data_IF_001772569543
#
_entry.id   IF_001772569543
#
_cell.length_a   1.000
_cell.length_b   1.000
_cell.length_c   1.000
_cell.angle_alpha   90.00
_cell.angle_beta   90.00
_cell.angle_gamma   90.00
#
_symmetry.space_group_name_H-M   'P 1'
#
loop_
_entity.id
_entity.type
_entity.pdbx_description
1 polymer ?
#
# COMPACT_ATOMS: atom_id res chain seq x y z
N UNK A 1 -2.26 -21.18 -11.67
CA UNK A 1 -1.64 -20.22 -10.40
C UNK A 1 -2.70 -19.31 -9.78
N UNK A 2 -2.89 -18.18 -10.71
CA UNK A 2 -3.84 -17.11 -10.69
C UNK A 2 -5.22 -17.98 -9.46
N UNK A 3 -5.85 -19.35 -10.24
CA UNK A 3 -6.87 -19.93 -9.30
C UNK A 3 -6.67 -20.15 -8.16
N UNK A 4 -5.10 -20.80 -7.47
CA UNK A 4 -4.82 -20.64 -6.44
C UNK A 4 -4.58 -20.00 -5.63
N UNK A 5 -4.20 -18.34 -5.70
CA UNK A 5 -3.60 -17.43 -5.65
C UNK A 5 -5.35 -16.80 -5.32
N UNK A 6 -6.54 -16.69 -6.29
CA UNK A 6 -7.51 -16.24 -5.59
C UNK A 6 -8.29 -17.11 -4.53
N UNK A 7 -7.69 -18.38 -4.57
CA UNK A 7 -8.67 -18.90 -3.37
C UNK A 7 -7.67 -18.82 -1.82
N UNK A 8 -6.40 -18.30 -2.00
CA UNK A 8 -5.86 -17.50 -0.99
C UNK A 8 -6.20 -16.53 -0.13
N UNK A 9 -6.63 -15.28 -1.42
CA UNK A 9 -7.16 -14.01 -1.44
C UNK A 9 -8.34 -14.39 -0.28
N UNK A 10 -9.48 -15.90 -0.53
CA UNK A 10 -10.69 -15.41 0.20
C UNK A 10 -10.34 -16.08 1.40
N UNK A 11 -8.99 -17.06 1.77
CA UNK A 11 -9.36 -17.59 2.79
C UNK A 11 -8.56 -16.89 4.10
N UNK A 12 -7.37 -16.52 3.58
CA UNK A 12 -6.75 -15.94 4.16
C UNK A 12 -6.98 -14.89 5.07
N UNK A 13 -7.53 -13.74 5.04
CA UNK A 13 -8.26 -13.08 6.25
C UNK A 13 -9.00 -13.67 7.25
N UNK A 14 -10.10 -14.77 7.04
CA UNK A 14 -10.33 -15.87 7.65
C UNK A 14 -9.77 -15.94 8.68
N UNK A 15 -8.84 -17.02 8.34
CA UNK A 15 -7.39 -17.80 9.05
C UNK A 15 -6.92 -16.58 9.71
N UNK A 16 -6.59 -15.33 9.54
CA UNK A 16 -5.38 -14.76 9.65
C UNK A 16 -6.61 -13.84 11.66
N UNK A 17 -7.68 -13.81 10.85
CA UNK A 17 -8.67 -13.00 11.51
C UNK A 17 -8.62 -14.17 12.80
N UNK A 18 -9.10 -15.07 12.74
CA UNK A 18 -9.14 -16.56 13.73
C UNK A 18 -7.88 -16.21 14.47
N UNK A 19 -7.13 -16.20 13.83
CA UNK A 19 -5.40 -16.41 14.51
C UNK A 19 -5.31 -15.00 15.77
N UNK A 20 -6.12 -14.24 15.79
CA UNK A 20 -6.18 -12.88 16.10
C UNK A 20 -4.84 -12.02 16.64
N UNK A 21 -3.64 -12.44 16.44
CA UNK A 21 -2.87 -11.85 15.72
C UNK A 21 -2.00 -10.50 14.81
N UNK A 22 -3.08 -10.53 14.12
CA UNK A 22 -3.01 -9.67 13.00
C UNK A 22 -3.90 -8.39 13.12
N UNK A 23 -3.28 -7.37 12.90
CA UNK A 23 -4.37 -5.91 12.61
C UNK A 23 -5.06 -5.81 11.45
N UNK A 24 -4.74 -6.32 10.64
CA UNK A 24 -4.90 -5.75 9.09
C UNK A 24 -4.72 -7.37 8.44
N UNK A 25 -5.49 -8.04 8.39
CA UNK A 25 -6.05 -9.37 7.76
C UNK A 25 -6.01 -9.22 6.18
N UNK A 26 -6.36 -8.32 5.58
CA UNK A 26 -6.49 -8.10 4.21
C UNK A 26 -5.77 -8.08 3.59
N UNK A 27 -5.25 -8.45 1.99
CA UNK A 27 -4.68 -8.68 1.34
C UNK A 27 -4.65 -7.68 0.45
N UNK A 28 -3.07 -6.74 0.19
CA UNK A 28 -2.86 -5.73 -0.74
C UNK A 28 -3.08 -6.18 -2.64
N UNK A 29 -2.80 -5.06 -3.11
CA UNK A 29 -2.95 -4.93 -4.96
C UNK A 29 -1.65 -6.51 -5.26
N UNK A 30 -0.68 -5.92 -4.52
CA UNK A 30 0.37 -7.32 -4.85
C UNK A 30 0.09 -8.53 -4.37
N UNK A 31 -1.24 -9.02 -4.06
CA UNK A 31 -1.63 -10.15 -4.30
C UNK A 31 -2.29 -10.92 -5.39
N UNK A 32 -2.51 -9.99 -5.81
CA UNK A 32 -2.69 -10.60 -7.49
C UNK A 32 -1.59 -9.92 -8.88
N UNK A 33 -0.78 -8.98 -8.57
CA UNK A 33 -0.83 -7.96 -9.44
C UNK A 33 0.79 -8.94 -10.64
N UNK A 34 1.40 -9.79 -9.24
CA UNK A 34 2.95 -10.57 -9.84
C UNK A 34 2.13 -11.76 -10.41
N UNK A 35 0.73 -12.23 -9.92
CA UNK A 35 0.54 -13.22 -10.78
C UNK A 35 -0.47 -13.15 -12.08
N UNK A 36 -0.63 -11.85 -12.60
CA UNK A 36 -0.96 -11.75 -13.29
C UNK A 36 -0.18 -10.76 -14.60
N UNK A 37 0.58 -10.34 -14.29
CA UNK A 37 1.73 -10.24 -15.18
C UNK A 37 2.63 -11.18 -15.63
N UNK A 38 2.54 -12.66 -15.23
CA UNK A 38 3.22 -13.65 -15.10
C UNK A 38 2.01 -14.36 -15.86
N UNK A 39 1.23 -14.35 -16.18
CA UNK A 39 -0.09 -14.48 -17.05
C UNK A 39 0.14 -14.18 -18.49
N UNK A 40 0.31 -12.87 -18.52
CA UNK A 40 0.74 -12.12 -19.87
C UNK A 40 2.68 -12.29 -19.99
N UNK A 41 3.00 -13.39 -19.61
CA UNK A 41 4.52 -13.48 -20.34
C UNK A 41 5.46 -13.00 -19.87
N UNK A 42 4.97 -12.09 -18.35
CA UNK A 42 6.17 -11.66 -17.69
C UNK A 42 6.56 -12.34 -16.54
N UNK A 43 7.34 -13.30 -16.62
CA UNK A 43 8.04 -14.37 -15.95
C UNK A 43 9.01 -14.19 -15.16
N UNK A 44 10.02 -13.08 -15.19
CA UNK A 44 10.95 -12.52 -14.68
C UNK A 44 10.96 -11.33 -13.00
N UNK A 45 10.69 -12.09 -11.97
CA UNK A 45 10.43 -11.97 -10.88
C UNK A 45 11.45 -10.72 -10.30
N UNK A 46 12.73 -10.34 -10.70
CA UNK A 46 13.33 -9.14 -10.50
C UNK A 46 12.84 -7.80 -11.84
N UNK A 47 12.29 -8.20 -12.63
CA UNK A 47 11.73 -6.99 -13.61
C UNK A 47 10.31 -6.85 -12.71
N UNK A 48 9.62 -7.32 -12.19
CA UNK A 48 8.33 -7.14 -11.22
C UNK A 48 9.23 -5.99 -10.08
N UNK A 49 10.13 -5.67 -9.80
CA UNK A 49 10.50 -5.22 -9.06
C UNK A 49 10.76 -3.73 -9.83
N UNK A 50 11.51 -3.80 -11.23
CA UNK A 50 11.95 -2.31 -11.60
C UNK A 50 10.19 -2.02 -12.85
N UNK A 51 9.61 -2.17 -12.39
CA UNK A 51 8.22 -2.16 -12.91
C UNK A 51 7.42 -1.30 -12.08
N UNK A 52 7.56 -2.18 -10.69
CA UNK A 52 6.71 -1.53 -9.35
C UNK A 52 7.45 -0.35 -8.98
N UNK A 53 8.98 -0.01 -9.13
CA UNK A 53 9.33 1.22 -8.85
C UNK A 53 9.10 1.89 -9.91
N UNK A 54 8.86 1.99 -11.30
CA UNK A 54 8.88 2.74 -12.10
C UNK A 54 7.61 3.39 -11.46
N UNK A 55 6.37 2.75 -11.31
CA UNK A 55 5.24 2.96 -11.09
C UNK A 55 5.10 4.29 -10.12
N UNK A 56 5.75 3.61 -8.78
CA UNK A 56 5.96 4.46 -7.90
C UNK A 56 6.49 5.90 -8.33
N UNK A 57 7.55 5.86 -9.21
CA UNK A 57 8.72 7.07 -9.31
C UNK A 57 7.04 7.87 -9.95
N UNK A 58 6.62 7.52 -10.35
CA UNK A 58 5.03 7.97 -11.53
C UNK A 58 4.54 8.74 -10.75
N UNK A 59 4.35 8.09 -9.93
CA UNK A 59 3.16 8.43 -8.58
C UNK A 59 3.68 9.30 -7.76
N UNK A 60 5.06 9.15 -7.18
CA UNK A 60 5.46 10.26 -5.83
C UNK A 60 6.16 11.57 -6.80
N UNK A 61 6.79 11.58 -7.99
CA UNK A 61 7.62 12.48 -8.62
C UNK A 61 6.80 13.72 -8.84
N UNK A 62 5.64 13.62 -9.75
CA UNK A 62 4.46 14.52 -9.91
C UNK A 62 4.30 15.49 -8.18
N UNK A 63 4.43 14.74 -7.06
CA UNK A 63 3.63 15.59 -6.23
C UNK A 63 5.45 16.19 -5.39
N UNK A 64 6.25 15.94 -5.77
CA UNK A 64 7.54 16.48 -4.99
C UNK A 64 7.34 17.94 -6.45
N UNK A 65 7.35 17.47 -7.75
CA UNK A 65 7.59 18.90 -8.25
C UNK A 65 6.24 19.83 -8.12
N UNK A 66 5.08 19.78 -7.61
CA UNK A 66 4.38 20.64 -7.67
C UNK A 66 4.59 21.06 -6.36
N UNK A 67 5.34 20.26 -4.91
CA UNK A 67 5.58 20.57 -3.65
C UNK A 67 6.67 22.03 -3.96
N UNK A 68 7.78 21.78 -4.93
CA UNK A 68 8.89 22.65 -4.74
C UNK A 68 8.05 23.64 -5.81
N UNK A 69 7.29 23.56 -7.06
CA UNK A 69 6.81 24.45 -7.56
C UNK A 69 5.90 25.73 -6.98
N UNK A 70 5.19 25.53 -5.75
CA UNK A 70 4.29 25.98 -5.01
C UNK A 70 4.87 26.75 -3.58
N UNK A 71 6.43 26.22 -3.47
CA UNK A 71 7.04 26.57 -2.64
C UNK A 71 6.83 25.49 -1.05
N UNK A 72 6.23 24.56 -0.69
CA UNK A 72 5.69 24.06 -0.09
C UNK A 72 6.68 23.50 1.28
N UNK A 73 7.04 23.04 2.44
CA UNK A 73 7.68 22.72 3.18
C UNK A 73 7.88 21.71 2.86
N UNK A 74 8.56 20.72 3.64
CA UNK A 74 8.73 19.03 3.44
C UNK A 74 7.65 19.20 5.07
N UNK A 75 6.81 18.18 4.28
CA UNK A 75 5.71 17.25 4.82
C UNK A 75 6.51 15.84 5.48
N UNK A 76 5.90 16.16 6.85
CA UNK A 76 6.19 15.26 8.05
C UNK A 76 4.93 15.21 8.91
N UNK A 77 3.87 14.67 8.19
CA UNK A 77 2.62 14.37 8.38
C UNK A 77 2.94 13.70 10.22
N UNK A 78 2.26 13.84 11.34
CA UNK A 78 2.34 13.21 12.01
C UNK A 78 0.86 12.18 12.95
N UNK A 79 0.83 11.04 13.32
CA UNK A 79 -0.91 10.76 13.71
C UNK A 79 -0.87 11.06 14.94
N UNK A 80 -1.69 11.59 15.09
CA UNK A 80 -2.01 12.04 16.66
C UNK A 80 -3.57 11.23 16.84
N UNK A 81 -3.58 10.51 18.10
CA UNK A 81 -4.75 9.76 18.89
C UNK A 81 -5.97 10.20 18.90
N UNK A 82 -7.07 9.80 18.87
CA UNK A 82 -8.17 10.30 19.41
C UNK A 82 -8.30 11.13 20.76
N UNK A 83 -7.40 10.75 21.36
CA UNK A 83 -7.25 11.68 22.84
C UNK A 83 -6.62 12.86 22.65
N UNK A 84 -5.35 13.37 21.97
CA UNK A 84 -4.90 14.04 21.29
C UNK A 84 -5.92 15.19 20.73
N UNK A 85 -6.15 14.56 19.49
CA UNK A 85 -7.28 15.42 18.86
C UNK A 85 -8.07 16.09 19.77
N UNK A 86 -9.10 15.30 20.52
CA UNK A 86 -9.98 15.92 21.57
C UNK A 86 -9.36 17.17 22.68
N UNK A 87 -8.12 16.69 23.36
CA UNK A 87 -7.33 17.66 23.62
C UNK A 87 -6.95 18.77 22.92
N UNK A 88 -6.56 19.07 21.48
CA UNK A 88 -6.58 20.29 21.01
C UNK A 88 -7.81 20.68 20.77
N UNK A 89 -8.61 20.42 20.25
CA UNK A 89 -10.16 20.46 20.38
C UNK A 89 -10.43 21.28 21.15
N UNK A 90 -10.34 21.25 22.30
CA UNK A 90 -10.70 21.43 23.88
C UNK A 90 -9.94 22.98 23.97
N UNK A 91 -8.60 23.17 23.71
CA UNK A 91 -8.17 24.12 23.69
C UNK A 91 -8.15 25.48 22.25
N UNK A 92 -9.06 24.96 21.73
CA UNK A 92 -9.08 25.97 20.34
C UNK A 92 -10.82 26.44 20.76
#
# INVERSE_FOLDING_TARGET
MFKLVSQVYKIAPKVLTEHGKTKNPFPNVDAHSGVLLQYYGLTESNYYTVLFGVSRAIGVLPQLIIDRAVGAPIERPKSFSTAKWKEIASKA
#
